data_IF_234212733384
#
_entry.id   IF_234212733384
#
_cell.length_a   1.000
_cell.length_b   1.000
_cell.length_c   1.000
_cell.angle_alpha   90.00
_cell.angle_beta   90.00
_cell.angle_gamma   90.00
#
_symmetry.space_group_name_H-M   'P 1'
#
loop_
_entity.id
_entity.type
_entity.pdbx_description
1 polymer ?
#
# COMPACT_ATOMS: atom_id res chain seq x y z
N UNK A 1 -16.39 -6.63 24.50
CA UNK A 1 -16.50 -5.99 22.75
C UNK A 1 -15.43 -6.89 21.95
N UNK A 2 -16.27 -7.34 20.96
CA UNK A 2 -16.58 -8.43 20.22
C UNK A 2 -15.47 -7.15 19.19
N UNK A 3 -13.62 -7.65 19.20
CA UNK A 3 -13.05 -7.47 18.16
C UNK A 3 -13.36 -7.75 16.55
N UNK A 4 -13.86 -6.69 16.29
CA UNK A 4 -14.70 -6.75 14.53
C UNK A 4 -13.00 -7.05 13.85
N UNK A 5 -13.26 -8.84 13.39
CA UNK A 5 -12.27 -9.42 12.48
C UNK A 5 -12.13 -8.62 11.09
N UNK A 6 -11.02 -8.46 10.91
CA UNK A 6 -10.55 -7.94 9.12
C UNK A 6 -10.77 -9.17 8.94
N UNK A 7 -11.05 -9.08 7.45
CA UNK A 7 -10.96 -10.05 6.21
C UNK A 7 -10.69 -9.67 4.95
N UNK A 8 -9.77 -11.07 4.24
CA UNK A 8 -9.86 -10.55 2.68
C UNK A 8 -10.84 -9.83 2.07
N UNK A 9 -10.50 -9.19 1.49
CA UNK A 9 -12.09 -8.56 0.44
C UNK A 9 -12.54 -7.12 1.60
N UNK A 10 -11.94 -7.02 2.56
CA UNK A 10 -12.75 -5.76 3.32
C UNK A 10 -11.81 -4.67 2.80
N UNK A 11 -13.22 -3.40 2.35
CA UNK A 11 -12.74 -1.97 2.05
C UNK A 11 -12.85 -1.61 3.17
N UNK A 12 -11.85 -0.25 2.72
CA UNK A 12 -11.88 0.98 4.30
C UNK A 12 -11.78 1.86 3.52
N UNK A 13 -12.12 2.92 4.17
CA UNK A 13 -12.25 3.98 3.81
C UNK A 13 -10.95 5.11 4.56
N UNK A 14 -10.20 6.00 4.12
CA UNK A 14 -8.91 6.55 4.70
C UNK A 14 -9.13 7.96 4.59
N UNK A 15 -9.76 8.07 5.23
CA UNK A 15 -9.63 9.98 5.45
C UNK A 15 -8.67 10.80 5.71
N UNK A 16 -8.30 11.68 4.25
CA UNK A 16 -7.28 12.65 4.46
C UNK A 16 -7.73 14.09 4.30
N UNK A 17 -6.12 14.68 4.44
CA UNK A 17 -7.00 16.46 4.42
C UNK A 17 -7.31 16.65 2.84
N UNK A 18 -7.30 15.89 1.81
CA UNK A 18 -7.50 15.89 0.41
C UNK A 18 -8.60 15.36 0.01
N UNK A 19 -9.82 14.65 0.90
CA UNK A 19 -10.60 13.91 0.99
C UNK A 19 -10.57 12.88 1.30
N UNK A 20 -11.70 11.48 1.30
CA UNK A 20 -11.74 9.70 1.04
C UNK A 20 -10.93 9.18 0.01
N UNK A 21 -9.87 8.73 0.73
CA UNK A 21 -9.19 7.25 -0.24
C UNK A 21 -10.19 6.01 0.35
N UNK A 22 -9.13 4.96 -0.78
CA UNK A 22 -9.93 3.42 -0.43
C UNK A 22 -8.78 2.20 -0.45
N UNK A 23 -8.88 1.67 0.51
CA UNK A 23 -7.98 0.20 0.50
C UNK A 23 -8.58 -0.54 0.47
N UNK A 24 -8.72 -1.48 -0.29
CA UNK A 24 -8.84 -2.99 -0.43
C UNK A 24 -7.41 -4.63 0.31
N UNK A 25 -8.54 -4.54 1.25
CA UNK A 25 -7.57 -6.22 1.93
C UNK A 25 -7.21 -7.16 0.89
N UNK A 26 -5.85 -7.24 0.79
CA UNK A 26 -5.92 -8.26 -0.59
C UNK A 26 -5.33 -9.41 0.09
N UNK A 27 -4.45 -9.87 1.02
CA UNK A 27 -3.63 -11.03 1.10
C UNK A 27 -2.74 -10.61 2.24
N UNK A 28 -2.71 -11.68 3.38
CA UNK A 28 -1.80 -11.57 4.58
C UNK A 28 -0.39 -12.55 4.33
N UNK A 29 0.49 -11.79 4.75
CA UNK A 29 2.16 -12.21 4.79
C UNK A 29 2.82 -12.09 6.08
N UNK A 30 3.47 -13.06 6.19
CA UNK A 30 4.11 -12.79 7.85
C UNK A 30 3.48 -12.32 8.74
N UNK A 31 1.83 -12.27 8.57
CA UNK A 31 1.10 -11.54 10.05
C UNK A 31 0.92 -10.06 9.61
N UNK A 32 1.50 -9.91 8.47
CA UNK A 32 1.41 -8.50 7.79
C UNK A 32 -0.47 -8.21 7.05
N UNK A 33 -0.43 -7.21 7.00
CA UNK A 33 -2.32 -7.21 6.02
C UNK A 33 -1.24 -6.85 4.87
N UNK A 34 -1.81 -7.05 3.44
CA UNK A 34 -1.19 -6.78 2.28
C UNK A 34 -2.29 -5.64 1.80
N UNK A 35 -2.39 -4.15 1.50
CA UNK A 35 -3.29 -3.86 0.76
C UNK A 35 -3.44 -3.40 -0.39
N UNK A 36 -4.31 -2.95 -1.09
CA UNK A 36 -4.06 -2.32 -2.56
C UNK A 36 -4.85 -0.89 -2.16
N UNK A 37 -3.97 0.16 -2.40
CA UNK A 37 -4.93 1.77 -2.23
C UNK A 37 -5.46 1.48 -4.28
N UNK A 38 -7.05 1.99 -4.28
CA UNK A 38 -7.88 2.17 -5.54
C UNK A 38 -7.56 3.70 -5.45
N UNK A 39 -7.93 3.88 -6.95
CA UNK A 39 -7.56 4.84 -7.64
C UNK A 39 -8.37 5.96 -7.21
N UNK A 40 -8.05 7.32 -7.21
CA UNK A 40 -8.85 8.71 -6.70
C UNK A 40 -8.66 9.21 -5.42
N UNK A 41 -9.24 10.37 -5.25
CA UNK A 41 -9.64 10.58 -3.79
C UNK A 41 -11.09 11.59 -4.06
N UNK A 42 -12.00 11.63 -2.97
CA UNK A 42 -13.22 11.73 -3.37
C UNK A 42 -13.61 12.38 -2.07
N UNK A 43 -14.24 13.52 -2.71
CA UNK A 43 -15.28 14.14 -1.12
C UNK A 43 -16.85 13.53 -1.47
N UNK A 44 -17.30 13.33 -2.17
CA UNK A 44 -18.23 12.50 -2.35
C UNK A 44 -18.65 11.24 -1.97
N UNK A 45 -19.54 10.69 -1.56
CA UNK A 45 -19.75 8.89 -1.63
C UNK A 45 -19.55 8.53 -2.93
N UNK A 46 -18.71 7.05 -2.96
CA UNK A 46 -18.27 6.22 -4.24
C UNK A 46 -19.30 5.04 -4.31
N UNK A 47 -19.32 4.85 -5.72
CA UNK A 47 -19.94 3.57 -5.81
C UNK A 47 -18.63 2.53 -5.91
N UNK A 48 -19.01 1.29 -4.67
CA UNK A 48 -17.63 0.59 -4.29
C UNK A 48 -17.85 -0.68 -5.14
N UNK A 49 -18.36 -0.66 -5.62
CA UNK A 49 -18.42 -1.76 -7.09
C UNK A 49 -18.29 -1.62 -7.89
N UNK A 50 -18.22 -0.40 -8.30
CA UNK A 50 -17.10 0.25 -9.59
C UNK A 50 -15.59 0.53 -9.38
N UNK A 51 -15.43 0.69 -8.03
CA UNK A 51 -14.20 1.46 -7.71
C UNK A 51 -13.51 0.52 -7.74
N UNK A 52 -13.41 -0.65 -7.06
CA UNK A 52 -13.27 -1.88 -6.97
C UNK A 52 -12.90 -2.61 -8.54
N UNK A 53 -13.76 -2.52 -9.43
CA UNK A 53 -13.28 -3.35 -10.75
C UNK A 53 -11.97 -2.15 -11.21
N UNK A 54 -11.61 -1.16 -10.88
CA UNK A 54 -10.36 -0.34 -10.91
C UNK A 54 -9.23 -1.02 -10.82
N UNK A 55 -8.22 -0.68 -11.68
CA UNK A 55 -6.76 -1.08 -11.61
C UNK A 55 -6.52 -0.31 -10.26
N UNK A 56 -5.78 -0.70 -9.23
CA UNK A 56 -5.32 -0.28 -8.36
C UNK A 56 -3.94 0.97 -8.19
N UNK A 57 -4.02 1.63 -7.98
CA UNK A 57 -3.13 2.67 -7.67
C UNK A 57 -1.01 1.92 -7.53
N UNK A 58 -1.25 1.46 -6.56
CA UNK A 58 -0.46 0.03 -6.06
C UNK A 58 -0.62 -0.72 -4.46
N UNK A 59 -0.25 -1.68 -4.89
CA UNK A 59 -0.33 -2.41 -3.14
C UNK A 59 0.88 -2.26 -2.29
N UNK A 60 0.79 -1.86 -0.90
CA UNK A 60 1.72 -2.25 -0.06
C UNK A 60 1.55 -2.89 1.78
N UNK A 61 2.08 -2.90 2.37
CA UNK A 61 2.11 -3.31 3.84
C UNK A 61 1.46 -2.87 4.79
N UNK A 62 0.65 -2.64 5.32
CA UNK A 62 -0.11 -1.51 6.22
C UNK A 62 -0.85 -2.37 7.48
N UNK A 63 -0.23 -2.38 8.57
CA UNK A 63 -1.23 -3.00 9.84
C UNK A 63 -2.45 -2.55 9.93
N UNK A 64 -3.56 -3.20 9.11
CA UNK A 64 -4.72 -2.89 9.16
C UNK A 64 -5.45 -2.98 10.51
N UNK A 65 -5.38 -4.00 11.46
CA UNK A 65 -5.75 -4.10 12.61
C UNK A 65 -5.62 -2.70 13.54
N UNK A 66 -4.76 -2.43 13.60
CA UNK A 66 -3.97 -1.41 14.29
C UNK A 66 -4.52 -0.09 13.52
N UNK A 67 -4.43 0.58 12.41
CA UNK A 67 -5.14 1.37 11.56
C UNK A 67 -6.85 1.46 12.28
N UNK A 68 -7.29 0.44 12.14
CA UNK A 68 -8.78 0.07 12.23
C UNK A 68 -9.15 0.61 13.93
N UNK A 69 -8.36 0.24 14.94
CA UNK A 69 -8.16 0.66 16.31
C UNK A 69 -8.26 1.79 16.56
N UNK A 70 -7.09 2.33 16.05
CA UNK A 70 -7.20 3.86 16.16
C UNK A 70 -7.89 4.60 15.92
N UNK A 71 -8.71 4.16 14.92
CA UNK A 71 -9.66 4.85 13.98
C UNK A 71 -8.88 5.58 13.29
N UNK A 72 -7.85 5.55 12.27
CA UNK A 72 -7.65 6.49 11.16
C UNK A 72 -8.34 5.71 9.73
N UNK A 73 -8.62 4.32 9.55
CA UNK A 73 -9.44 3.93 8.75
C UNK A 73 -11.48 3.55 9.14
N UNK A 74 -12.07 3.47 8.03
CA UNK A 74 -13.18 2.43 8.54
C UNK A 74 -13.66 1.75 7.32
N UNK A 75 -13.95 0.47 8.28
CA UNK A 75 -14.54 -0.56 6.67
C UNK A 75 -16.12 0.07 6.50
N UNK A 76 -16.18 0.20 5.15
CA UNK A 76 -17.24 0.40 4.49
C UNK A 76 -17.80 -0.48 3.63
N UNK A 77 -17.05 -1.34 3.36
CA UNK A 77 -17.50 -2.29 2.33
C UNK A 77 -16.78 -3.79 2.68
N UNK A 78 -17.53 -4.73 1.51
CA UNK A 78 -16.74 -6.11 1.24
C UNK A 78 -16.57 -6.06 -0.03
N UNK A 79 -15.92 -6.59 -0.90
CA UNK A 79 -15.84 -7.16 -2.47
C UNK A 79 -14.53 -8.41 -2.05
N UNK A 80 -14.87 -9.56 -2.98
CA UNK A 80 -14.03 -10.71 -2.98
C UNK A 80 -13.13 -10.56 -3.62
N UNK A 81 -11.87 -11.15 -3.19
CA UNK A 81 -10.37 -10.92 -3.91
C UNK A 81 -10.47 -12.52 -4.53
N UNK A 82 -10.57 -12.54 -5.92
CA UNK A 82 -11.10 -13.72 -6.97
C UNK A 82 -8.90 -14.08 -7.19
N UNK A 83 -8.52 -15.27 -7.29
CA UNK A 83 -7.36 -15.15 -7.85
C UNK A 83 -5.95 -14.34 -7.12
N UNK A 84 -5.61 -13.13 -6.39
CA UNK A 84 -4.46 -12.57 -6.44
C UNK A 84 -3.42 -13.41 -6.11
N UNK A 85 -2.49 -13.26 -6.65
CA UNK A 85 -0.96 -13.50 -6.66
C UNK A 85 -0.23 -12.13 -5.89
N UNK A 86 0.56 -12.51 -4.67
CA UNK A 86 0.93 -11.29 -3.81
C UNK A 86 2.29 -11.50 -4.87
N UNK A 87 2.70 -10.03 -5.06
CA UNK A 87 4.03 -9.79 -5.67
C UNK A 87 5.54 -10.79 -4.96
N UNK A 88 6.37 -11.20 -5.62
CA UNK A 88 7.48 -11.80 -5.05
C UNK A 88 8.73 -10.83 -5.00
N UNK A 89 8.60 -9.60 -5.33
CA UNK A 89 9.56 -8.41 -5.59
C UNK A 89 8.84 -7.19 -5.03
N UNK A 90 9.74 -6.20 -3.77
CA UNK A 90 9.31 -4.73 -3.65
C UNK A 90 10.76 -4.15 -3.76
N UNK A 91 10.29 -3.03 -3.48
CA UNK A 91 11.57 -2.09 -3.76
C UNK A 91 11.31 -0.81 -2.12
N UNK A 92 12.94 -0.81 -2.07
CA UNK A 92 12.67 0.24 -0.77
C UNK A 92 14.00 1.60 -1.25
N UNK A 93 14.45 2.16 -0.91
CA UNK A 93 15.06 2.88 -0.87
C UNK A 93 16.43 2.79 0.48
N UNK A 94 17.62 2.87 0.08
CA UNK A 94 18.88 2.52 1.08
C UNK A 94 19.19 3.52 1.28
N UNK A 95 18.86 4.37 2.15
CA UNK A 95 20.05 5.83 2.95
C UNK A 95 20.86 5.56 3.65
N UNK A 96 22.30 6.17 3.92
CA UNK A 96 22.74 5.50 5.20
C UNK A 96 23.31 7.88 5.26
N UNK A 97 23.01 7.34 6.93
CA UNK A 97 23.65 8.80 7.44
C UNK A 97 22.40 10.05 5.96
N UNK A 98 21.28 9.93 5.68
CA UNK A 98 20.72 10.63 4.63
C UNK A 98 20.89 10.83 3.53
N UNK A 99 22.13 9.84 3.37
CA UNK A 99 22.38 10.04 1.55
C UNK A 99 22.09 9.00 1.37
N UNK A 100 21.61 9.01 0.00
CA UNK A 100 20.89 7.88 -0.93
C UNK A 100 22.25 7.19 -1.49
N UNK A 101 22.14 5.73 -0.89
CA UNK A 101 23.06 4.91 -1.34
C UNK A 101 22.86 4.16 -2.85
N UNK A 102 21.24 3.59 -2.96
CA UNK A 102 20.74 2.53 -3.86
C UNK A 102 19.11 2.56 -3.79
N UNK A 103 18.52 1.34 -4.07
CA UNK A 103 17.69 1.06 -4.39
C UNK A 103 17.74 -0.45 -3.89
N UNK A 104 16.97 -0.67 -2.81
CA UNK A 104 16.57 -2.37 -1.95
C UNK A 104 15.74 -2.75 -2.71
N UNK A 105 15.88 -4.42 -3.76
CA UNK A 105 14.75 -5.47 -3.90
C UNK A 105 14.83 -6.14 -3.07
N UNK A 106 13.86 -6.43 -2.27
CA UNK A 106 13.34 -7.66 -1.58
C UNK A 106 12.29 -8.28 -2.57
N UNK A 107 12.83 -9.63 -2.04
CA UNK A 107 12.02 -10.71 -2.69
C UNK A 107 11.56 -11.47 -0.53
N UNK A 108 10.16 -11.00 -0.83
CA UNK A 108 9.37 -11.18 0.14
C UNK A 108 9.09 -12.58 0.77
N UNK A 109 9.05 -13.90 -0.77
CA UNK A 109 9.27 -15.18 -0.30
C UNK A 109 9.95 -16.19 0.49
N UNK A 110 11.49 -15.46 0.48
CA UNK A 110 13.26 -15.98 0.85
C UNK A 110 13.74 -14.86 1.75
N UNK A 111 13.13 -13.52 1.68
CA UNK A 111 13.97 -12.49 2.42
C UNK A 111 15.05 -12.28 1.83
N UNK A 112 15.13 -12.77 0.87
CA UNK A 112 16.53 -12.37 0.01
C UNK A 112 16.04 -10.82 -0.42
N UNK A 113 17.49 -9.76 -0.06
CA UNK A 113 17.76 -8.52 -0.52
C UNK A 113 18.84 -8.70 -1.45
N UNK A 114 19.03 -7.35 -2.61
CA UNK A 114 19.85 -7.01 -3.34
C UNK A 114 20.03 -5.66 -3.29
N UNK A 115 20.97 -4.56 -3.05
CA UNK A 115 21.14 -3.30 -3.45
C UNK A 115 21.18 -3.14 -5.14
N UNK A 116 20.35 -2.23 -5.78
CA UNK A 116 20.93 -1.57 -7.11
C UNK A 116 21.40 -0.27 -7.11
N UNK A 117 22.14 0.67 -7.96
CA UNK A 117 22.44 2.29 -8.25
C UNK A 117 21.44 2.29 -9.36
N UNK A 118 20.77 1.68 -10.15
CA UNK A 118 19.61 2.21 -11.26
C UNK A 118 19.00 1.18 -11.44
N UNK A 119 17.93 1.34 -11.33
CA UNK A 119 16.47 0.63 -11.40
C UNK A 119 16.52 0.30 -12.93
N UNK A 120 15.77 -0.87 -13.41
CA UNK A 120 15.39 -1.08 -14.31
C UNK A 120 13.77 -0.78 -14.40
N UNK A 121 12.98 -0.68 -16.14
CA UNK A 121 11.92 -0.37 -15.97
C UNK A 121 11.29 -1.25 -15.07
N UNK A 122 11.08 -2.34 -15.52
CA UNK A 122 10.25 -3.40 -14.36
C UNK A 122 10.50 -3.03 -12.94
N UNK A 123 11.78 -2.74 -12.30
CA UNK A 123 11.81 -2.75 -11.30
C UNK A 123 11.09 -1.21 -10.83
N UNK A 124 11.12 -0.50 -11.27
CA UNK A 124 10.20 0.82 -11.15
C UNK A 124 8.84 0.56 -10.63
N UNK A 125 8.11 0.13 -11.54
CA UNK A 125 6.83 -0.60 -11.23
C UNK A 125 6.59 -1.82 -9.90
N UNK A 126 7.67 -1.97 -9.15
CA UNK A 126 7.56 -2.71 -7.73
C UNK A 126 7.40 -2.44 -6.81
N UNK A 127 6.09 -2.89 -5.97
CA UNK A 127 5.76 -2.35 -5.06
C UNK A 127 6.80 -1.49 -3.81
N UNK A 128 6.65 -0.62 -3.07
CA UNK A 128 6.94 -0.36 -1.99
C UNK A 128 7.44 -1.59 -0.81
N UNK A 129 8.77 -1.57 -0.97
CA UNK A 129 8.99 -2.82 0.55
C UNK A 129 8.93 -2.09 1.83
N UNK A 130 8.91 -2.97 3.03
CA UNK A 130 8.67 -2.30 4.55
C UNK A 130 7.08 -2.21 4.88
N UNK A 131 6.74 -2.45 6.14
CA UNK A 131 5.26 -2.05 6.47
C UNK A 131 5.34 -0.93 6.95
N UNK A 132 4.17 -0.24 6.17
CA UNK A 132 3.89 1.69 6.40
C UNK A 132 2.98 1.32 7.22
N UNK A 133 3.06 2.50 8.31
CA UNK A 133 2.67 2.79 9.40
C UNK A 133 1.07 3.55 8.20
N UNK A 134 -0.16 3.65 8.67
CA UNK A 134 -0.98 4.29 8.38
C UNK A 134 -1.20 6.10 7.93
N UNK A 135 -0.30 6.80 9.00
CA UNK A 135 -0.13 8.37 8.69
C UNK A 135 0.73 8.16 7.74
N UNK A 136 2.01 7.14 7.20
CA UNK A 136 2.55 7.38 6.45
C UNK A 136 1.92 6.93 5.42
N UNK A 137 1.09 6.01 4.93
CA UNK A 137 0.24 6.23 3.91
C UNK A 137 -0.53 7.29 3.40
N UNK A 138 -1.04 7.67 4.41
CA UNK A 138 -2.38 8.88 4.50
C UNK A 138 -1.11 9.95 4.06
N UNK A 139 0.42 10.47 4.00
CA UNK A 139 1.09 11.50 4.00
C UNK A 139 1.49 11.08 2.54
N UNK A 140 1.24 9.88 2.16
CA UNK A 140 1.49 9.89 0.57
C UNK A 140 0.74 10.02 -0.57
N UNK A 141 -0.84 9.66 0.02
CA UNK A 141 -1.77 9.57 -0.61
C UNK A 141 -2.22 11.59 -0.37
N UNK A 142 -1.97 12.29 0.34
CA UNK A 142 -2.29 14.01 0.05
C UNK A 142 -1.18 14.34 -0.51
N UNK A 143 -0.11 13.58 -1.15
CA UNK A 143 1.62 14.05 -1.86
C UNK A 143 1.17 13.76 -3.38
N UNK A 144 -0.32 12.72 -3.42
CA UNK A 144 -0.79 12.03 -5.05
C UNK A 144 0.52 11.24 -5.13
N UNK A 145 1.33 10.82 -4.25
CA UNK A 145 2.84 9.56 -4.72
C UNK A 145 2.14 8.24 -4.72
N UNK A 146 3.16 8.00 -6.22
CA UNK A 146 3.67 6.59 -6.76
C UNK A 146 4.57 6.12 -6.71
N UNK A 147 4.84 4.89 -6.78
CA UNK A 147 6.15 4.29 -6.70
C UNK A 147 6.72 4.02 -8.02
N UNK A 148 6.06 4.06 -9.34
CA UNK A 148 6.81 4.86 -10.36
C UNK A 148 7.63 6.45 -10.34
N UNK A 149 6.74 7.19 -9.77
CA UNK A 149 7.39 8.68 -9.69
C UNK A 149 8.78 8.76 -8.27
N UNK A 150 9.21 7.72 -7.21
CA UNK A 150 10.06 7.50 -6.17
C UNK A 150 11.49 8.20 -6.68
N UNK A 151 11.42 7.81 -8.00
CA UNK A 151 12.92 8.31 -8.70
C UNK A 151 13.40 10.06 -8.63
N UNK A 152 11.92 10.37 -8.19
CA UNK A 152 12.21 12.04 -8.69
C UNK A 152 11.99 13.44 -7.65
N UNK A 153 11.69 12.17 -6.06
CA UNK A 153 11.99 12.92 -4.87
C UNK A 153 12.95 13.42 -3.83
N UNK A 154 14.08 13.51 -5.31
CA UNK A 154 15.74 13.69 -4.39
C UNK A 154 16.32 12.40 -3.74
N UNK A 155 16.31 11.65 -4.59
CA UNK A 155 16.80 10.82 -4.62
C UNK A 155 18.59 10.77 -4.61
#
# INVERSE_FOLDING_TARGET
MTRKKIEIGDIFEVPTAIGNAYIQYMAEVNQVTLIRLLPGVYHEPVDLEKLVQQKERYICFVPLGIALRRKYIRKVGFSEVKKFKVPKYFRGVEKVCGEFKGWVITNIQNNEWRLVKKLTKKQKEYPPSGIWGIEFLIARIEKNWNPETWGDEGV
#
